data_IF_389398516946
#
_entry.id   IF_389398516946
#
_cell.length_a   1.000
_cell.length_b   1.000
_cell.length_c   1.000
_cell.angle_alpha   90.00
_cell.angle_beta   90.00
_cell.angle_gamma   90.00
#
_symmetry.space_group_name_H-M   'P 1'
#
loop_
_entity.id
_entity.type
_entity.pdbx_description
1 polymer ?
#
# COMPACT_ATOMS: atom_id res chain seq x y z
N UNK A 1 -2.90 17.92 22.53
CA UNK A 1 -3.14 16.42 22.73
C UNK A 1 -1.87 15.52 23.00
N UNK A 2 -1.65 15.50 23.99
CA UNK A 2 -0.22 15.01 24.42
C UNK A 2 -0.41 13.40 23.95
N UNK A 3 0.70 13.15 22.70
CA UNK A 3 0.17 11.87 22.12
C UNK A 3 1.27 10.56 22.95
N UNK A 4 1.96 11.46 24.13
CA UNK A 4 2.93 10.28 24.74
C UNK A 4 2.39 9.33 25.58
N UNK A 5 0.99 9.22 25.75
CA UNK A 5 0.23 8.11 26.57
C UNK A 5 -0.96 7.61 25.48
N UNK A 6 -0.28 7.52 24.40
CA UNK A 6 -1.75 6.53 23.39
C UNK A 6 -1.13 5.38 23.33
N UNK A 7 -2.11 4.17 24.16
CA UNK A 7 -1.64 3.00 24.06
C UNK A 7 -1.96 1.68 22.74
N UNK A 8 -1.47 1.13 22.53
CA UNK A 8 -1.47 0.64 20.92
C UNK A 8 -3.43 -0.06 21.01
N UNK A 9 -3.72 -0.34 22.40
CA UNK A 9 -5.20 -0.62 22.66
C UNK A 9 -6.28 0.69 22.16
N UNK A 10 -5.88 2.00 22.47
CA UNK A 10 -6.19 2.90 21.79
C UNK A 10 -6.07 3.41 20.71
N UNK A 11 -5.32 3.52 19.94
CA UNK A 11 -5.12 3.14 18.67
C UNK A 11 -5.66 2.15 17.84
N UNK A 12 -6.03 0.69 18.41
CA UNK A 12 -7.15 -0.53 17.68
C UNK A 12 -8.70 0.29 17.79
N UNK A 13 -9.15 1.23 18.48
CA UNK A 13 -10.34 1.20 19.29
C UNK A 13 -10.65 2.99 18.15
N UNK A 14 -9.67 3.41 18.13
CA UNK A 14 -9.85 4.74 16.92
C UNK A 14 -9.83 4.23 15.78
N UNK A 15 -9.51 3.36 15.15
CA UNK A 15 -8.56 2.87 14.04
C UNK A 15 -10.17 1.88 13.67
N UNK A 16 -10.62 1.41 14.31
CA UNK A 16 -12.07 0.74 14.90
C UNK A 16 -13.27 1.81 14.34
N UNK A 17 -13.03 2.44 15.03
CA UNK A 17 -14.46 3.97 14.96
C UNK A 17 -14.61 4.48 13.93
N UNK A 18 -12.93 4.82 13.42
CA UNK A 18 -12.44 5.60 12.01
C UNK A 18 -12.94 4.98 11.22
N UNK A 19 -12.78 3.53 10.72
CA UNK A 19 -13.81 2.45 9.81
C UNK A 19 -15.12 2.48 9.96
N UNK A 20 -15.55 2.28 10.57
CA UNK A 20 -17.31 2.35 11.26
C UNK A 20 -17.60 3.42 10.87
N UNK A 21 -16.96 5.12 10.20
CA UNK A 21 -17.95 5.75 10.02
C UNK A 21 -17.69 5.89 8.57
N UNK A 22 -16.68 5.69 8.28
CA UNK A 22 -15.95 5.55 6.73
C UNK A 22 -16.74 4.53 6.36
N UNK A 23 -17.35 3.79 6.92
CA UNK A 23 -18.32 2.12 6.21
C UNK A 23 -19.76 3.20 5.94
N UNK A 24 -19.73 3.33 6.95
CA UNK A 24 -21.44 4.09 6.67
C UNK A 24 -21.18 5.10 5.93
N UNK A 25 -20.31 6.26 5.95
CA UNK A 25 -20.66 7.46 5.07
C UNK A 25 -20.41 7.00 3.72
N UNK A 26 -20.04 5.82 3.62
CA UNK A 26 -19.70 5.16 1.76
C UNK A 26 -20.89 4.53 1.61
N UNK A 27 -21.34 3.51 2.54
CA UNK A 27 -22.68 3.33 2.11
C UNK A 27 -23.84 5.03 1.91
N UNK A 28 -24.24 5.36 2.44
CA UNK A 28 -24.77 6.43 2.13
C UNK A 28 -24.96 7.13 0.81
N UNK A 29 -23.33 7.24 0.64
CA UNK A 29 -22.97 8.04 -0.19
C UNK A 29 -23.44 7.22 -1.62
N UNK A 30 -23.50 5.82 -1.66
CA UNK A 30 -23.84 4.76 -2.38
C UNK A 30 -25.59 5.17 -2.39
N UNK A 31 -25.95 5.20 -1.73
CA UNK A 31 -27.47 5.29 -1.16
C UNK A 31 -27.97 6.65 -1.94
N UNK A 32 -27.64 7.50 -1.40
CA UNK A 32 -27.91 8.71 -1.91
C UNK A 32 -27.78 9.35 -3.63
N UNK A 33 -26.67 9.35 -4.44
CA UNK A 33 -25.81 9.44 -5.15
C UNK A 33 -26.32 8.18 -6.41
N UNK A 34 -26.51 7.44 -6.04
CA UNK A 34 -26.63 5.64 -6.66
C UNK A 34 -25.37 5.29 -7.42
N UNK A 35 -25.71 4.00 -7.39
CA UNK A 35 -24.37 3.38 -8.05
C UNK A 35 -23.57 3.10 -9.59
N UNK A 36 -24.42 3.70 -10.49
CA UNK A 36 -23.97 4.42 -11.47
C UNK A 36 -23.01 5.54 -11.78
N UNK A 37 -23.56 6.21 -11.02
CA UNK A 37 -23.31 8.09 -10.64
C UNK A 37 -21.60 7.74 -9.67
N UNK A 38 -21.63 6.94 -9.00
CA UNK A 38 -20.50 6.44 -7.90
C UNK A 38 -19.82 5.42 -8.96
N UNK A 39 -19.41 4.54 -9.47
CA UNK A 39 -19.43 4.42 -10.61
C UNK A 39 -18.33 4.99 -11.64
N UNK A 40 -18.96 6.15 -11.94
CA UNK A 40 -18.84 7.30 -13.22
C UNK A 40 -17.73 7.77 -12.14
N UNK A 41 -18.02 8.58 -11.14
CA UNK A 41 -17.66 9.35 -10.52
C UNK A 41 -16.18 8.36 -9.54
N UNK A 42 -16.18 7.14 -9.37
CA UNK A 42 -15.06 6.57 -9.23
C UNK A 42 -13.63 6.39 -10.39
N UNK A 43 -14.28 5.90 -11.88
CA UNK A 43 -13.60 6.10 -12.47
C UNK A 43 -12.64 7.33 -13.43
N UNK A 44 -13.11 8.85 -12.66
CA UNK A 44 -13.10 9.85 -12.74
C UNK A 44 -11.41 10.02 -11.57
N UNK A 45 -11.70 10.13 -10.40
CA UNK A 45 -10.56 10.15 -9.74
C UNK A 45 -9.79 8.94 -9.87
N UNK A 46 -9.85 8.14 -10.47
CA UNK A 46 -8.86 6.94 -10.81
C UNK A 46 -7.80 7.91 -12.04
N UNK A 47 -8.98 8.33 -12.93
CA UNK A 47 -8.18 9.38 -13.62
C UNK A 47 -7.08 10.44 -13.48
N UNK A 48 -7.54 11.28 -12.57
CA UNK A 48 -6.86 12.22 -11.90
C UNK A 48 -5.42 12.01 -10.97
N UNK A 49 -6.23 10.75 -10.45
CA UNK A 49 -4.68 10.55 -9.42
C UNK A 49 -3.86 9.53 -10.34
N UNK A 50 -3.96 9.34 -12.15
CA UNK A 50 -2.99 8.76 -12.78
C UNK A 50 -2.37 10.07 -13.10
N UNK A 51 -3.35 11.19 -13.87
CA UNK A 51 -2.30 12.57 -14.07
C UNK A 51 -2.13 13.13 -13.06
N UNK A 52 -1.99 13.11 -11.59
CA UNK A 52 -1.33 13.61 -10.50
C UNK A 52 0.33 13.44 -10.37
N UNK A 53 0.32 11.18 -11.06
CA UNK A 53 1.74 10.78 -10.72
C UNK A 53 2.21 11.06 -11.85
N UNK A 54 1.76 10.75 -13.14
CA UNK A 54 2.50 11.77 -13.87
C UNK A 54 2.73 13.05 -13.77
N UNK A 55 1.67 14.07 -12.83
CA UNK A 55 2.30 15.27 -13.28
C UNK A 55 3.45 15.31 -12.22
N UNK A 56 3.62 14.60 -11.36
CA UNK A 56 4.80 14.87 -10.11
C UNK A 56 6.26 14.18 -10.60
N UNK A 57 6.00 13.02 -11.53
CA UNK A 57 7.37 13.26 -11.81
C UNK A 57 7.96 14.11 -12.75
N UNK A 58 7.10 14.96 -13.38
CA UNK A 58 7.54 16.49 -14.27
C UNK A 58 7.54 17.41 -13.53
N UNK A 59 7.98 17.27 -11.96
CA UNK A 59 7.52 18.62 -11.65
C UNK A 59 6.58 20.04 -11.76
N UNK A 60 5.43 19.28 -12.00
CA UNK A 60 4.07 20.14 -12.36
C UNK A 60 2.75 19.41 -11.01
N UNK A 61 3.35 19.03 -10.22
CA UNK A 61 1.91 19.26 -8.86
C UNK A 61 2.88 18.68 -7.67
N UNK A 62 2.74 18.92 -6.41
CA UNK A 62 3.23 18.40 -5.47
C UNK A 62 3.15 17.48 -4.71
N UNK A 63 3.53 16.83 -4.02
CA UNK A 63 3.16 15.71 -2.87
C UNK A 63 2.02 15.41 -2.13
N UNK A 64 1.67 16.63 -1.80
CA UNK A 64 0.01 16.74 -1.48
C UNK A 64 -0.95 16.68 -2.50
N UNK A 65 -0.93 17.05 -3.49
CA UNK A 65 -1.72 17.48 -4.52
C UNK A 65 -1.99 15.55 -4.64
N UNK A 66 -1.02 14.93 -4.99
CA UNK A 66 -0.78 13.69 -5.22
C UNK A 66 -1.23 12.73 -3.54
N UNK A 67 -1.22 13.51 -2.63
CA UNK A 67 -1.96 12.38 -1.13
C UNK A 67 -3.28 12.96 -1.55
N UNK A 68 -4.15 13.78 -2.13
CA UNK A 68 -5.13 14.00 -2.36
C UNK A 68 -5.60 13.32 -3.26
N UNK A 69 -5.74 13.17 -4.38
CA UNK A 69 -6.19 11.84 -4.99
C UNK A 69 -5.68 10.60 -4.51
N UNK A 70 -5.05 9.95 -3.93
CA UNK A 70 -5.30 8.75 -3.20
C UNK A 70 -6.19 8.77 -2.47
N UNK A 71 -6.23 9.57 -1.43
CA UNK A 71 -7.65 10.02 -0.55
C UNK A 71 -8.92 9.45 -1.43
N UNK A 72 -9.09 10.15 -2.56
CA UNK A 72 -10.40 10.12 -3.54
C UNK A 72 -10.38 8.88 -3.81
N UNK A 73 -9.35 8.31 -4.29
CA UNK A 73 -9.23 7.09 -4.81
C UNK A 73 -9.84 5.60 -3.55
N UNK A 74 -9.23 5.98 -2.89
CA UNK A 74 -9.41 5.11 -1.87
C UNK A 74 -10.74 4.73 -1.30
N UNK A 75 -11.39 6.33 -1.20
CA UNK A 75 -12.79 6.42 -0.79
C UNK A 75 -13.74 6.02 -1.47
N UNK A 76 -13.42 6.10 -3.26
CA UNK A 76 -13.88 5.78 -3.98
C UNK A 76 -13.96 3.97 -3.99
N UNK A 77 -12.79 3.53 -3.61
CA UNK A 77 -12.89 2.11 -3.59
C UNK A 77 -13.65 1.60 -2.55
N UNK A 78 -13.74 2.24 -1.79
CA UNK A 78 -14.35 1.76 -0.12
C UNK A 78 -16.15 1.64 -0.83
N UNK A 79 -16.72 2.80 -1.38
CA UNK A 79 -17.97 2.57 -2.20
C UNK A 79 -18.17 1.56 -3.30
N UNK A 80 -17.02 1.82 -4.14
CA UNK A 80 -16.83 0.16 -5.36
C UNK A 80 -17.42 -1.13 -4.28
N UNK A 81 -16.35 -1.25 -3.33
CA UNK A 81 -16.33 -2.26 -2.10
C UNK A 81 -18.02 -2.62 -1.96
N UNK A 82 -18.77 -1.24 -1.16
CA UNK A 82 -20.47 -1.50 -1.22
C UNK A 82 -20.98 -2.23 -2.20
N UNK A 83 -20.95 -1.92 -3.43
CA UNK A 83 -21.87 -1.63 -4.66
C UNK A 83 -21.29 -3.24 -5.36
N UNK A 84 -20.04 -3.81 -5.32
CA UNK A 84 -20.21 -5.15 -5.70
C UNK A 84 -19.73 -6.24 -4.34
N UNK A 85 -19.70 -6.20 -3.64
CA UNK A 85 -20.10 -6.93 -2.43
C UNK A 85 -18.92 -6.68 -1.33
N UNK A 86 -18.58 -5.72 -0.50
CA UNK A 86 -17.66 -5.91 0.62
C UNK A 86 -16.71 -7.49 0.82
N UNK A 87 -17.24 -8.28 1.32
CA UNK A 87 -16.78 -9.50 1.48
C UNK A 87 -15.94 -10.05 0.55
N UNK A 88 -16.66 -10.13 -0.71
CA UNK A 88 -15.95 -10.43 -1.88
C UNK A 88 -14.58 -9.86 -2.06
N UNK A 89 -14.75 -8.61 -2.41
CA UNK A 89 -13.58 -7.48 -2.18
C UNK A 89 -12.53 -7.82 -0.98
N UNK A 90 -12.78 -8.46 -0.18
CA UNK A 90 -12.03 -8.82 1.28
C UNK A 90 -11.49 -10.00 0.89
N UNK A 91 -12.08 -10.73 0.24
CA UNK A 91 -11.60 -12.39 -0.15
C UNK A 91 -9.91 -12.15 -1.48
N UNK A 92 -10.55 -11.70 -2.23
CA UNK A 92 -9.88 -11.08 -2.96
C UNK A 92 -8.72 -9.97 -2.88
N UNK A 93 -8.35 -9.30 -1.81
CA UNK A 93 -7.47 -8.48 -1.09
C UNK A 93 -6.46 -9.69 -0.48
N UNK A 94 -7.14 -10.14 0.21
CA UNK A 94 -6.40 -11.51 1.42
C UNK A 94 -6.02 -12.37 0.21
N UNK A 95 -6.18 -12.66 -0.56
CA UNK A 95 -5.85 -13.60 -1.61
C UNK A 95 -4.41 -13.15 -2.45
N UNK A 96 -4.77 -11.93 -2.55
CA UNK A 96 -3.38 -10.61 -3.24
C UNK A 96 -2.30 -10.71 -2.28
N UNK A 97 -2.87 -10.32 -1.02
CA UNK A 97 -1.78 -9.88 -0.31
C UNK A 97 -1.10 -11.33 0.22
N UNK A 98 -1.22 -12.43 0.56
CA UNK A 98 -0.77 -13.71 0.45
C UNK A 98 0.20 -13.78 -0.60
N UNK A 99 0.19 -13.79 -2.19
CA UNK A 99 0.77 -13.65 -3.17
C UNK A 99 1.71 -12.78 -2.98
N UNK A 100 1.44 -11.49 -2.76
CA UNK A 100 2.56 -10.44 -2.46
C UNK A 100 3.40 -10.78 -1.67
N UNK A 101 2.80 -11.34 -0.22
CA UNK A 101 3.73 -11.65 0.95
C UNK A 101 4.73 -12.82 0.51
N UNK A 102 4.64 -13.50 -0.28
CA UNK A 102 5.43 -14.95 -0.78
C UNK A 102 6.52 -14.35 -2.15
N UNK A 103 5.97 -13.51 -3.16
CA UNK A 103 6.93 -12.74 -3.55
C UNK A 103 8.05 -11.74 -3.17
N UNK A 104 7.28 -11.12 -2.06
CA UNK A 104 8.66 -10.54 -1.14
C UNK A 104 9.46 -11.27 -0.06
N UNK A 105 9.29 -12.45 0.38
CA UNK A 105 9.90 -13.15 1.46
C UNK A 105 10.87 -14.33 0.22
N UNK A 106 10.37 -14.43 -0.80
CA UNK A 106 11.06 -14.91 -2.23
C UNK A 106 12.52 -13.87 -2.91
N UNK A 107 12.05 -12.86 -2.97
CA UNK A 107 13.27 -11.45 -3.41
C UNK A 107 14.24 -10.93 -1.44
N UNK A 108 13.55 -11.30 -0.93
CA UNK A 108 14.76 -11.48 0.62
C UNK A 108 14.89 -12.51 0.97
N UNK A 109 14.80 -13.50 0.42
CA UNK A 109 16.28 -14.97 0.20
C UNK A 109 16.90 -14.52 -0.93
N UNK A 110 16.95 -14.47 -1.67
CA UNK A 110 17.60 -14.28 -2.75
C UNK A 110 18.69 -12.70 -2.70
N UNK A 111 18.12 -11.51 -1.98
CA UNK A 111 18.98 -10.75 -1.35
C UNK A 111 20.07 -11.41 -0.57
N UNK A 112 19.47 -12.04 0.45
CA UNK A 112 20.28 -12.66 1.56
C UNK A 112 21.65 -13.70 1.22
N UNK A 113 21.47 -14.43 0.21
CA UNK A 113 22.15 -15.34 -0.85
C UNK A 113 23.17 -15.23 -1.42
N UNK A 114 22.64 -13.35 -2.35
CA UNK A 114 23.46 -12.73 -2.99
C UNK A 114 24.75 -12.43 -1.94
N UNK A 115 24.60 -11.73 -0.67
CA UNK A 115 24.95 -11.39 0.12
C UNK A 115 26.19 -12.22 0.93
N UNK A 116 25.48 -12.85 1.20
CA UNK A 116 26.36 -14.24 1.73
C UNK A 116 27.66 -14.80 0.72
N UNK A 117 27.05 -14.45 -0.34
CA UNK A 117 28.11 -15.53 -1.48
C UNK A 117 29.11 -14.09 -1.99
N UNK A 118 28.48 -12.62 -1.69
CA UNK A 118 29.73 -12.02 -1.86
C UNK A 118 30.62 -11.67 -0.62
N UNK A 119 30.36 -11.83 0.45
CA UNK A 119 31.05 -11.58 1.96
C UNK A 119 31.70 -13.46 1.96
N UNK A 120 31.22 -14.44 1.31
CA UNK A 120 32.16 -15.73 0.93
C UNK A 120 33.43 -15.36 0.46
N UNK A 121 33.11 -14.83 -0.90
CA UNK A 121 33.92 -14.66 -2.08
C UNK A 121 35.11 -13.51 -1.45
N UNK A 122 34.57 -12.56 -0.24
CA UNK A 122 35.53 -11.42 0.42
C UNK A 122 37.19 -12.33 1.07
N UNK A 123 36.24 -13.48 2.16
CA UNK A 123 36.88 -13.85 2.83
C UNK A 123 38.28 -15.00 1.66
N UNK A 124 38.06 -15.35 0.81
CA UNK A 124 38.98 -16.38 0.08
C UNK A 124 39.72 -15.79 -0.58
N UNK A 125 39.60 -14.53 -0.97
CA UNK A 125 41.05 -13.46 -1.67
C UNK A 125 42.01 -13.55 -0.82
N UNK A 126 41.27 -13.45 0.36
CA UNK A 126 42.45 -12.88 1.56
C UNK A 126 43.19 -13.87 2.10
N UNK A 127 43.19 -14.89 1.96
CA UNK A 127 43.94 -16.51 2.60
C UNK A 127 44.77 -16.66 1.04
N UNK A 128 44.46 -16.36 -0.23
CA UNK A 128 45.60 -17.03 -1.37
C UNK A 128 46.75 -15.92 -1.29
N UNK A 129 47.05 -14.80 -0.70
CA UNK A 129 47.74 -13.86 -1.08
C UNK A 129 48.34 -14.16 0.45
N UNK A 130 48.42 -15.59 1.23
CA UNK A 130 49.56 -15.63 2.35
C UNK A 130 50.42 -16.54 2.02
N UNK A 131 49.96 -17.50 0.86
CA UNK A 131 50.52 -19.07 0.68
C UNK A 131 51.49 -18.51 -0.62
N UNK A 132 51.18 -17.38 -1.39
CA UNK A 132 52.63 -16.95 -2.46
C UNK A 132 53.70 -16.71 -1.92
N UNK A 133 54.15 -15.71 -0.72
CA UNK A 133 55.12 -15.29 -0.02
C UNK A 133 56.24 -16.46 0.71
N UNK A 134 55.85 -17.72 0.93
CA UNK A 134 56.81 -18.90 1.26
C UNK A 134 57.43 -19.67 0.44
#
# INVERSE_FOLDING_TARGET
>A
MDYKNVTEQDLQVLDLMLRGRALEICRSAVEWFGRDNQISQATEEMGELIAALNHIKRGKCTKDDVCSEIADVLIMCNQLAEIYGRQDVQMCIDNKLKRLRKQCYEMAWEYHDTLEYELKGYNTNKYEQKDAEL
#
